data_IF_828473300475
#
_entry.id   IF_828473300475
#
_cell.length_a   1.000
_cell.length_b   1.000
_cell.length_c   1.000
_cell.angle_alpha   90.00
_cell.angle_beta   90.00
_cell.angle_gamma   90.00
#
_symmetry.space_group_name_H-M   'P 1'
#
loop_
_entity.id
_entity.type
_entity.pdbx_description
1 polymer ?
#
# COMPACT_ATOMS: atom_id res chain seq x y z
N UNK A 1 -79.13 -37.06 12.23
CA UNK A 1 -80.26 -37.06 11.17
C UNK A 1 -80.33 -35.85 10.74
N UNK A 2 -79.85 -35.17 9.14
CA UNK A 2 -79.63 -36.07 7.67
C UNK A 2 -78.58 -35.27 7.15
N UNK A 3 -77.95 -35.77 6.25
CA UNK A 3 -77.64 -36.01 4.91
C UNK A 3 -78.82 -35.07 3.89
N UNK A 4 -77.79 -34.97 2.86
CA UNK A 4 -77.89 -34.34 1.74
C UNK A 4 -76.82 -34.04 0.62
N UNK A 5 -76.15 -34.64 -0.02
CA UNK A 5 -75.60 -34.36 -1.58
C UNK A 5 -76.75 -35.13 -2.29
N UNK A 6 -76.65 -34.33 -3.92
CA UNK A 6 -75.92 -33.43 -4.71
C UNK A 6 -76.67 -33.00 -5.85
N UNK A 7 -75.39 -32.75 -6.71
CA UNK A 7 -75.75 -32.70 -8.09
C UNK A 7 -74.96 -32.26 -9.25
N UNK A 8 -74.52 -33.02 -10.06
CA UNK A 8 -73.70 -33.56 -10.97
C UNK A 8 -73.87 -32.07 -12.29
N UNK A 9 -72.43 -32.16 -13.51
CA UNK A 9 -72.43 -31.83 -14.69
C UNK A 9 -71.21 -31.14 -14.88
N UNK A 10 -70.47 -31.78 -16.01
CA UNK A 10 -70.11 -32.95 -16.88
C UNK A 10 -69.65 -31.63 -17.95
N UNK A 11 -68.41 -31.93 -18.50
CA UNK A 11 -67.78 -31.66 -19.78
C UNK A 11 -66.34 -32.08 -19.98
N UNK A 12 -65.98 -33.08 -20.62
CA UNK A 12 -64.65 -33.32 -20.93
C UNK A 12 -64.35 -32.49 -23.02
N UNK A 13 -63.27 -32.00 -22.57
CA UNK A 13 -62.49 -32.28 -24.21
C UNK A 13 -61.06 -32.22 -23.99
N UNK A 14 -60.13 -32.86 -24.00
CA UNK A 14 -58.33 -32.56 -24.40
C UNK A 14 -58.21 -31.59 -25.56
N UNK A 15 -56.99 -30.95 -25.45
CA UNK A 15 -55.86 -30.84 -26.33
C UNK A 15 -54.31 -30.35 -26.04
N UNK A 16 -53.52 -30.95 -26.17
CA UNK A 16 -51.82 -30.20 -25.84
C UNK A 16 -51.49 -29.52 -26.27
N UNK A 17 -50.40 -28.82 -25.63
CA UNK A 17 -48.91 -28.91 -25.92
C UNK A 17 -47.56 -28.42 -24.83
N UNK A 18 -46.93 -28.76 -25.31
CA UNK A 18 -45.52 -28.30 -24.59
C UNK A 18 -45.16 -26.74 -24.52
N UNK A 19 -44.42 -26.59 -23.76
CA UNK A 19 -42.69 -26.41 -23.28
C UNK A 19 -42.38 -26.13 -22.05
N UNK A 20 -41.71 -27.19 -21.69
CA UNK A 20 -40.67 -26.72 -20.37
C UNK A 20 -39.74 -25.95 -20.57
N UNK A 21 -39.19 -25.56 -19.89
CA UNK A 21 -38.12 -24.72 -20.13
C UNK A 21 -37.27 -23.96 -18.92
N UNK A 22 -37.23 -24.82 -18.15
CA UNK A 22 -36.43 -23.63 -16.75
C UNK A 22 -35.69 -24.79 -16.12
N UNK A 23 -34.46 -25.20 -16.28
CA UNK A 23 -33.51 -25.91 -15.07
C UNK A 23 -32.45 -26.67 -16.04
N UNK A 24 -31.21 -26.26 -15.32
CA UNK A 24 -29.67 -26.99 -15.49
C UNK A 24 -28.62 -25.33 -14.54
N UNK A 25 -28.92 -26.02 -13.33
CA UNK A 25 -27.36 -26.58 -13.03
C UNK A 25 -26.50 -26.73 -13.29
N UNK A 26 -25.64 -25.09 -13.07
CA UNK A 26 -24.27 -24.97 -12.67
C UNK A 26 -23.51 -25.91 -11.64
N UNK A 27 -23.03 -27.28 -11.46
CA UNK A 27 -22.49 -28.42 -10.93
C UNK A 27 -21.64 -28.99 -12.19
N UNK A 28 -20.71 -28.78 -12.24
CA UNK A 28 -19.45 -29.52 -12.83
C UNK A 28 -19.40 -30.39 -12.74
N UNK A 29 -18.90 -31.56 -12.98
CA UNK A 29 -18.67 -32.82 -12.81
C UNK A 29 -17.31 -33.25 -12.29
N UNK A 30 -16.99 -34.27 -11.00
CA UNK A 30 -15.93 -34.84 -10.76
C UNK A 30 -14.82 -35.01 -11.77
N UNK A 31 -15.85 -35.76 -12.65
CA UNK A 31 -14.75 -35.69 -14.07
C UNK A 31 -14.63 -34.95 -14.55
N UNK A 32 -15.48 -33.55 -15.12
CA UNK A 32 -14.90 -32.67 -16.17
C UNK A 32 -13.70 -31.92 -15.34
N UNK A 33 -13.71 -31.99 -14.25
CA UNK A 33 -12.50 -31.45 -13.35
C UNK A 33 -11.58 -32.15 -13.77
N UNK A 34 -11.52 -33.08 -13.44
CA UNK A 34 -9.94 -34.17 -13.69
C UNK A 34 -9.57 -34.18 -15.21
N UNK A 35 -10.43 -34.18 -16.06
CA UNK A 35 -10.39 -33.75 -17.51
C UNK A 35 -9.85 -32.12 -17.91
N UNK A 36 -10.18 -31.20 -17.17
CA UNK A 36 -9.20 -30.23 -16.93
C UNK A 36 -7.78 -30.19 -16.60
N UNK A 37 -7.66 -30.99 -15.44
CA UNK A 37 -6.56 -30.85 -14.54
C UNK A 37 -5.57 -31.78 -15.74
N UNK A 38 -6.08 -33.21 -16.06
CA UNK A 38 -5.46 -33.72 -16.80
C UNK A 38 -4.67 -32.67 -18.47
N UNK A 39 -5.67 -32.01 -19.04
CA UNK A 39 -5.37 -31.21 -19.57
C UNK A 39 -4.46 -29.99 -19.69
N UNK A 40 -4.05 -29.69 -18.38
CA UNK A 40 -3.85 -28.64 -17.92
C UNK A 40 -2.11 -29.16 -17.73
N UNK A 41 -2.26 -30.32 -16.63
CA UNK A 41 -1.11 -31.18 -16.35
C UNK A 41 -0.14 -31.00 -18.13
N UNK A 42 -1.17 -31.66 -19.26
CA UNK A 42 -0.30 -32.47 -20.12
C UNK A 42 0.50 -30.74 -20.99
N UNK A 43 -0.61 -29.25 -20.94
CA UNK A 43 -0.26 -28.18 -21.44
C UNK A 43 1.57 -28.08 -21.00
N UNK A 44 0.77 -28.05 -19.49
CA UNK A 44 2.56 -27.71 -18.78
C UNK A 44 3.37 -28.45 -19.25
N UNK A 45 3.66 -29.61 -19.33
CA UNK A 45 4.61 -30.85 -19.64
C UNK A 45 5.31 -30.26 -21.32
N UNK A 46 3.51 -30.13 -22.30
CA UNK A 46 4.42 -29.48 -23.26
C UNK A 46 5.30 -28.37 -23.57
N UNK A 47 5.21 -27.29 -22.08
CA UNK A 47 5.42 -26.08 -22.08
C UNK A 47 6.68 -26.08 -21.16
N UNK A 48 6.82 -27.48 -20.85
CA UNK A 48 8.44 -27.22 -20.43
C UNK A 48 9.64 -27.68 -21.59
N UNK A 49 9.08 -28.53 -22.42
CA UNK A 49 9.55 -29.44 -23.19
C UNK A 49 10.36 -28.18 -24.21
N UNK A 50 9.12 -27.15 -24.68
CA UNK A 50 9.08 -25.75 -25.40
C UNK A 50 10.28 -25.33 -25.27
N UNK A 51 9.65 -24.75 -23.71
CA UNK A 51 11.35 -23.98 -22.96
C UNK A 51 12.56 -24.84 -22.33
N UNK A 52 12.97 -25.93 -22.58
CA UNK A 52 14.20 -26.60 -22.76
C UNK A 52 14.59 -26.59 -24.44
N UNK A 53 13.31 -26.78 -25.29
CA UNK A 53 14.04 -26.77 -26.93
C UNK A 53 14.72 -25.03 -27.09
N UNK A 54 13.79 -24.30 -26.51
CA UNK A 54 14.64 -23.02 -27.03
C UNK A 54 15.80 -22.74 -26.40
N UNK A 55 15.90 -23.39 -25.08
CA UNK A 55 17.27 -22.72 -24.10
C UNK A 55 18.61 -23.71 -25.22
N UNK A 56 18.02 -25.11 -25.78
CA UNK A 56 18.87 -25.88 -26.41
C UNK A 56 19.31 -25.42 -27.98
N UNK A 57 18.20 -24.63 -28.87
CA UNK A 57 18.47 -23.79 -29.38
C UNK A 57 19.66 -22.24 -29.78
N UNK A 58 19.12 -21.62 -28.19
CA UNK A 58 20.08 -20.64 -28.07
C UNK A 58 21.33 -21.36 -27.93
N UNK A 59 21.95 -22.08 -27.40
CA UNK A 59 23.39 -22.70 -27.37
C UNK A 59 23.61 -23.16 -28.44
N UNK A 60 22.98 -23.65 -29.60
CA UNK A 60 23.31 -24.20 -30.95
C UNK A 60 23.77 -23.39 -32.02
N UNK A 61 23.32 -21.75 -31.82
CA UNK A 61 23.59 -20.88 -32.75
C UNK A 61 24.71 -20.05 -31.95
N UNK A 62 25.55 -20.22 -31.35
CA UNK A 62 26.76 -19.87 -30.82
C UNK A 62 27.68 -20.08 -31.88
N UNK A 63 27.86 -19.05 -32.79
CA UNK A 63 28.98 -18.35 -33.40
C UNK A 63 28.32 -17.92 -34.54
N UNK A 64 28.61 -16.25 -34.83
CA UNK A 64 28.00 -15.60 -36.40
C UNK A 64 27.01 -14.67 -36.07
N UNK A 65 26.71 -14.09 -35.08
CA UNK A 65 26.06 -12.72 -35.37
C UNK A 65 26.37 -11.72 -33.64
N UNK A 66 27.40 -11.11 -34.17
CA UNK A 66 27.99 -9.51 -33.41
C UNK A 66 26.73 -8.52 -33.69
N UNK A 67 26.28 -7.92 -32.74
CA UNK A 67 25.77 -6.76 -32.66
C UNK A 67 24.02 -6.66 -33.53
N UNK A 68 23.22 -7.42 -32.74
CA UNK A 68 22.06 -7.16 -32.79
C UNK A 68 20.76 -7.66 -32.20
N UNK A 69 20.96 -8.75 -31.53
CA UNK A 69 20.20 -9.73 -29.99
C UNK A 69 20.88 -9.50 -28.66
N UNK A 70 20.77 -8.82 -28.00
CA UNK A 70 20.92 -8.73 -26.14
C UNK A 70 20.04 -7.51 -26.11
N UNK A 71 18.89 -7.06 -26.52
CA UNK A 71 17.94 -6.46 -26.14
C UNK A 71 16.77 -6.89 -25.96
N UNK A 72 16.80 -7.98 -25.64
CA UNK A 72 15.03 -8.63 -25.21
C UNK A 72 14.90 -8.65 -23.81
N UNK A 73 15.50 -8.43 -22.75
CA UNK A 73 15.20 -8.19 -21.42
C UNK A 73 16.02 -7.36 -20.79
N UNK A 74 16.99 -6.07 -21.62
CA UNK A 74 17.37 -5.38 -20.63
C UNK A 74 15.78 -4.42 -20.45
N UNK A 75 16.00 -4.03 -18.74
CA UNK A 75 15.45 -2.84 -18.22
C UNK A 75 15.85 -1.53 -18.20
N UNK A 76 15.13 -0.41 -19.16
CA UNK A 76 15.74 0.46 -19.72
C UNK A 76 15.11 1.32 -18.48
N UNK A 77 16.18 2.44 -18.45
CA UNK A 77 16.09 3.63 -17.69
C UNK A 77 14.86 4.64 -17.75
N UNK A 78 14.35 4.79 -19.41
CA UNK A 78 13.39 5.58 -19.01
C UNK A 78 12.15 5.51 -20.47
N UNK A 79 11.00 5.22 -20.66
CA UNK A 79 9.95 4.87 -21.32
C UNK A 79 10.65 5.22 -23.00
N UNK A 80 11.25 6.68 -22.81
CA UNK A 80 11.75 7.59 -23.88
C UNK A 80 12.60 6.28 -24.72
N UNK A 81 13.71 6.00 -23.44
CA UNK A 81 14.67 4.90 -24.12
C UNK A 81 13.99 3.72 -24.66
N UNK A 82 13.41 2.96 -24.04
CA UNK A 82 12.92 2.32 -24.49
C UNK A 82 11.95 2.07 -26.03
N UNK A 83 11.45 3.37 -25.72
CA UNK A 83 10.52 3.70 -27.21
C UNK A 83 11.85 4.20 -28.76
N UNK A 84 13.00 4.39 -28.09
CA UNK A 84 14.04 4.95 -28.87
C UNK A 84 14.53 3.94 -29.91
N UNK A 85 14.76 2.60 -28.41
CA UNK A 85 15.40 1.30 -29.20
C UNK A 85 14.44 0.30 -29.40
N UNK A 86 12.96 0.69 -29.90
CA UNK A 86 11.68 -0.36 -29.82
C UNK A 86 10.53 0.16 -30.33
N UNK A 87 10.48 0.69 -31.58
CA UNK A 87 9.58 2.08 -31.86
C UNK A 87 8.22 1.05 -31.98
N UNK A 88 7.86 0.39 -32.03
CA UNK A 88 6.93 -0.81 -32.49
C UNK A 88 6.07 -0.64 -30.60
N UNK A 89 6.90 -0.68 -29.27
CA UNK A 89 6.25 -0.47 -28.44
C UNK A 89 4.94 0.35 -28.27
N UNK A 90 4.04 -0.26 -27.87
CA UNK A 90 2.86 0.53 -27.12
C UNK A 90 2.52 1.20 -26.45
N UNK A 91 2.25 2.16 -25.95
CA UNK A 91 1.87 2.76 -24.73
C UNK A 91 1.19 2.07 -23.64
N UNK A 92 1.43 1.85 -22.45
CA UNK A 92 1.37 0.94 -21.41
C UNK A 92 2.14 0.90 -20.26
N UNK A 93 2.34 0.22 -19.14
CA UNK A 93 2.59 -0.40 -17.98
C UNK A 93 4.20 -1.00 -18.21
N UNK A 94 4.88 -0.02 -18.26
CA UNK A 94 6.31 -1.02 -17.91
C UNK A 94 7.19 -1.16 -16.99
N UNK A 95 8.36 -1.77 -16.35
CA UNK A 95 9.39 -1.76 -15.45
C UNK A 95 10.40 -1.01 -16.32
N UNK A 96 10.93 0.09 -15.41
CA UNK A 96 11.70 0.97 -15.46
C UNK A 96 13.00 1.17 -14.48
N UNK A 97 13.61 1.22 -14.67
CA UNK A 97 15.09 1.52 -13.93
C UNK A 97 15.89 2.51 -14.08
N UNK A 98 15.36 3.74 -13.16
CA UNK A 98 15.79 5.33 -13.57
C UNK A 98 17.65 5.31 -13.03
N UNK A 99 17.99 4.88 -12.27
CA UNK A 99 19.46 4.78 -12.29
C UNK A 99 20.25 3.44 -12.47
N UNK A 100 19.51 2.41 -13.44
CA UNK A 100 19.81 1.22 -13.77
C UNK A 100 19.82 0.06 -13.49
N UNK A 101 19.95 -1.18 -13.97
CA UNK A 101 19.74 -2.38 -13.94
C UNK A 101 21.11 -2.85 -13.03
N UNK A 102 20.39 -3.18 -11.91
CA UNK A 102 21.37 -3.66 -10.79
C UNK A 102 22.13 -2.40 -10.10
N UNK A 103 22.14 -1.32 -10.31
CA UNK A 103 22.06 -0.46 -9.41
C UNK A 103 20.81 0.03 -8.61
N UNK A 104 21.76 0.58 -7.28
CA UNK A 104 20.27 0.90 -6.24
C UNK A 104 19.40 0.64 -5.64
N UNK A 105 18.06 0.74 -6.07
CA UNK A 105 16.90 0.47 -5.94
C UNK A 105 16.33 -0.62 -7.16
N UNK A 106 15.65 -1.84 -6.20
CA UNK A 106 14.84 -2.04 -7.54
C UNK A 106 14.21 -1.66 -8.81
N UNK A 107 13.89 -1.71 -9.99
CA UNK A 107 13.01 -1.37 -11.10
C UNK A 107 11.30 -0.87 -10.50
N UNK A 108 10.97 0.54 -10.98
CA UNK A 108 9.91 0.85 -10.82
C UNK A 108 8.79 0.88 -12.06
N UNK A 109 7.43 -0.34 -11.74
CA UNK A 109 6.49 -0.36 -12.91
C UNK A 109 5.53 0.98 -12.56
N UNK A 110 5.62 1.41 -14.05
CA UNK A 110 5.48 2.94 -14.56
C UNK A 110 4.83 2.84 -16.22
N UNK A 111 3.33 4.42 -15.58
CA UNK A 111 3.02 4.53 -16.90
C UNK A 111 3.96 4.90 -18.38
N UNK A 112 3.95 4.24 -19.36
CA UNK A 112 4.42 5.08 -20.61
C UNK A 112 3.44 5.10 -21.51
N UNK A 113 4.29 6.16 -22.16
CA UNK A 113 2.95 6.99 -23.06
C UNK A 113 4.07 6.92 -24.42
N UNK A 114 4.30 6.05 -24.80
CA UNK A 114 5.02 5.84 -26.14
C UNK A 114 4.74 6.79 -27.24
N UNK A 115 4.14 7.20 -27.32
CA UNK A 115 3.45 8.38 -28.32
C UNK A 115 4.40 9.86 -27.86
N UNK A 116 4.61 10.03 -26.72
CA UNK A 116 5.22 11.00 -26.45
C UNK A 116 6.72 11.13 -25.72
N UNK A 117 6.97 9.59 -25.50
CA UNK A 117 8.17 8.84 -24.47
C UNK A 117 8.14 9.44 -23.64
N UNK A 118 6.77 10.18 -22.61
CA UNK A 118 6.55 10.55 -20.97
C UNK A 118 6.32 9.18 -20.52
N UNK A 119 7.18 9.46 -19.57
CA UNK A 119 7.30 8.43 -18.14
C UNK A 119 6.69 9.20 -16.95
N UNK A 120 5.69 8.27 -16.52
CA UNK A 120 4.30 8.34 -15.56
C UNK A 120 4.47 7.73 -13.87
N UNK A 121 4.81 8.08 -12.82
CA UNK A 121 4.82 7.48 -12.01
C UNK A 121 3.40 7.17 -11.28
N UNK A 122 2.45 5.50 -11.28
CA UNK A 122 1.50 6.47 -10.41
C UNK A 122 1.40 5.67 -9.03
N UNK A 123 0.45 6.77 -8.18
CA UNK A 123 0.78 6.95 -7.03
C UNK A 123 -0.92 7.13 -6.51
N UNK A 124 -0.87 6.94 -5.06
CA UNK A 124 -2.02 6.70 -4.28
C UNK A 124 -2.71 8.02 -4.41
N UNK A 125 -2.01 9.23 -3.48
CA UNK A 125 -2.26 10.09 -2.98
C UNK A 125 -1.20 11.44 -3.15
N UNK A 126 -1.98 12.13 -3.48
CA UNK A 126 -0.74 13.73 -3.52
C UNK A 126 -0.69 13.84 -1.97
N UNK A 127 0.04 13.96 -1.39
CA UNK A 127 0.61 14.56 -0.25
C UNK A 127 0.36 16.05 0.09
N UNK A 128 -0.04 16.82 1.14
CA UNK A 128 -0.95 17.79 1.00
C UNK A 128 -0.08 18.68 0.21
N UNK A 129 -1.71 19.80 -0.64
CA UNK A 129 -1.33 20.77 -1.38
C UNK A 129 -1.48 21.90 -0.52
N UNK A 130 -0.22 22.82 0.24
CA UNK A 130 -0.43 23.95 1.03
C UNK A 130 -0.58 25.28 0.42
N UNK A 131 -1.30 25.79 0.16
CA UNK A 131 -1.08 27.45 -0.21
C UNK A 131 -1.79 28.50 0.40
N UNK A 132 -1.07 29.39 1.00
CA UNK A 132 -0.71 30.24 1.35
C UNK A 132 -0.97 31.80 0.92
N UNK A 133 -1.87 32.53 1.27
CA UNK A 133 -3.06 33.11 0.48
C UNK A 133 -3.19 34.44 0.89
N UNK A 134 -3.38 35.37 0.50
CA UNK A 134 -3.78 36.97 0.74
C UNK A 134 -4.25 37.36 -0.77
N UNK A 135 -5.34 37.82 -0.84
CA UNK A 135 -6.44 38.42 -2.09
C UNK A 135 -5.67 37.54 -3.30
N UNK A 136 -5.65 36.32 -3.11
CA UNK A 136 -5.14 35.34 -4.14
C UNK A 136 -6.43 34.18 -4.41
N UNK A 137 -7.43 34.58 -4.75
CA UNK A 137 -8.56 33.43 -4.63
C UNK A 137 -8.40 32.51 -5.26
N UNK A 138 -8.52 31.13 -5.35
CA UNK A 138 -9.35 29.85 -5.60
C UNK A 138 -10.21 29.96 -6.81
N UNK A 139 -11.19 30.51 -6.17
CA UNK A 139 -12.55 31.01 -6.97
C UNK A 139 -13.40 31.76 -6.01
N UNK A 140 -14.29 32.64 -6.86
CA UNK A 140 -14.74 34.18 -6.40
C UNK A 140 -15.56 34.75 -7.06
N UNK A 141 -17.27 34.88 -6.58
CA UNK A 141 -18.27 35.18 -7.54
C UNK A 141 -18.34 34.54 -8.62
N UNK A 142 -18.19 32.71 -8.98
CA UNK A 142 -18.03 31.65 -9.46
C UNK A 142 -16.96 31.98 -10.78
N UNK A 143 -16.39 32.67 -10.50
CA UNK A 143 -14.70 32.70 -11.61
C UNK A 143 -13.94 31.71 -11.02
N UNK A 144 -13.21 30.85 -11.77
CA UNK A 144 -12.41 30.19 -11.19
C UNK A 144 -10.99 31.09 -11.35
N UNK A 145 -9.66 31.05 -10.72
CA UNK A 145 -8.68 31.74 -10.82
C UNK A 145 -7.53 30.94 -11.15
N UNK A 146 -7.29 29.67 -10.00
CA UNK A 146 -6.64 28.67 -9.80
C UNK A 146 -7.24 27.38 -10.15
N UNK A 147 -6.17 26.27 -10.55
CA UNK A 147 -6.91 25.04 -10.53
C UNK A 147 -4.60 24.16 -10.76
N UNK A 148 -5.68 22.61 -10.60
CA UNK A 148 -4.48 22.07 -11.26
C UNK A 148 -4.56 21.12 -12.14
N UNK A 149 -4.12 20.53 -12.81
CA UNK A 149 -3.88 19.47 -14.17
C UNK A 149 -3.53 18.23 -13.95
N UNK A 150 -4.96 17.62 -14.16
CA UNK A 150 -4.58 16.20 -14.27
C UNK A 150 -3.53 15.97 -14.75
N UNK A 151 -3.19 14.11 -15.10
CA UNK A 151 -2.17 13.30 -15.72
C UNK A 151 -2.62 13.59 -17.32
N UNK A 152 -3.64 14.05 -17.56
CA UNK A 152 -3.98 14.16 -19.50
C UNK A 152 -4.21 15.45 -19.76
N UNK A 153 -3.56 16.52 -18.48
CA UNK A 153 -3.66 17.86 -18.98
C UNK A 153 -4.93 18.78 -18.77
N UNK A 154 -6.31 18.29 -17.80
CA UNK A 154 -7.73 18.50 -18.16
C UNK A 154 -7.16 19.26 -16.57
N UNK A 155 -7.98 20.72 -16.74
CA UNK A 155 -8.15 21.64 -15.26
C UNK A 155 -8.85 20.65 -14.07
N UNK A 156 -8.32 20.82 -12.87
CA UNK A 156 -9.44 20.13 -11.94
C UNK A 156 -9.11 21.29 -10.68
N UNK A 157 -10.80 21.56 -10.48
CA UNK A 157 -10.78 23.45 -9.33
C UNK A 157 -11.15 22.40 -8.01
N UNK A 158 -10.62 21.29 -7.30
CA UNK A 158 -11.03 21.16 -5.99
C UNK A 158 -9.53 20.60 -5.44
N UNK A 159 -9.33 21.30 -4.15
CA UNK A 159 -7.58 21.22 -3.56
C UNK A 159 -7.60 20.17 -2.40
N UNK A 160 -9.54 19.42 -2.27
CA UNK A 160 -8.88 18.65 -1.00
C UNK A 160 -9.89 17.41 -1.35
N UNK A 161 -9.30 15.96 -1.34
CA UNK A 161 -10.62 14.88 -1.34
C UNK A 161 -10.23 14.35 -2.76
N UNK A 162 -11.57 14.01 -2.84
CA UNK A 162 -11.42 12.79 -4.54
C UNK A 162 -12.48 13.37 -5.26
N UNK A 163 -13.62 14.88 -4.74
CA UNK A 163 -14.43 14.92 -5.98
C UNK A 163 -14.27 16.05 -6.76
N UNK A 164 -13.98 15.47 -7.87
CA UNK A 164 -13.74 16.06 -9.17
C UNK A 164 -14.77 17.49 -9.58
N UNK A 165 -16.27 17.10 -9.35
CA UNK A 165 -17.23 18.02 -9.80
C UNK A 165 -17.29 19.37 -8.69
N UNK A 166 -16.81 19.39 -7.65
CA UNK A 166 -17.13 20.71 -6.37
C UNK A 166 -15.66 21.06 -6.02
N UNK A 167 -15.65 22.52 -6.06
CA UNK A 167 -14.91 23.50 -5.94
C UNK A 167 -14.72 23.29 -4.04
N UNK A 168 -14.07 22.66 -3.68
CA UNK A 168 -13.16 22.14 -2.35
C UNK A 168 -12.18 22.02 -1.70
N UNK A 169 -12.08 22.64 -0.65
CA UNK A 169 -10.45 22.47 0.27
C UNK A 169 -10.96 21.60 1.77
N UNK A 170 -9.71 21.05 2.54
CA UNK A 170 -9.89 20.47 3.35
C UNK A 170 -10.71 21.37 4.69
N UNK A 171 -10.73 22.70 4.70
CA UNK A 171 -11.23 23.39 5.61
C UNK A 171 -13.23 23.79 5.03
N UNK A 172 -13.44 23.60 3.69
CA UNK A 172 -14.67 23.29 3.03
C UNK A 172 -15.02 21.90 3.29
N UNK A 173 -14.40 20.69 3.10
CA UNK A 173 -14.85 19.33 3.70
C UNK A 173 -15.40 18.99 5.12
N UNK A 174 -14.24 20.10 6.38
CA UNK A 174 -14.46 19.95 7.92
C UNK A 174 -15.42 20.50 8.11
N UNK A 175 -16.08 21.50 7.34
CA UNK A 175 -16.93 22.96 7.70
C UNK A 175 -16.33 23.99 8.92
N UNK A 176 -14.70 23.99 8.99
CA UNK A 176 -14.33 24.90 9.79
C UNK A 176 -13.76 25.66 9.53
N UNK A 177 -13.60 26.57 7.93
CA UNK A 177 -13.27 27.31 7.69
C UNK A 177 -13.11 28.93 8.08
N UNK A 178 -12.48 29.95 7.54
CA UNK A 178 -12.75 31.02 8.88
C UNK A 178 -13.71 31.95 8.51
N UNK A 179 -14.17 31.83 7.02
CA UNK A 179 -15.42 32.32 6.78
C UNK A 179 -16.55 31.02 6.16
N UNK A 180 -17.73 31.07 6.99
CA UNK A 180 -18.57 30.08 6.78
C UNK A 180 -19.45 29.78 5.45
N UNK A 181 -19.22 30.98 5.00
CA UNK A 181 -19.68 31.17 3.51
C UNK A 181 -19.18 30.93 2.54
N UNK A 182 -17.37 30.82 2.44
CA UNK A 182 -16.91 30.45 1.35
C UNK A 182 -16.48 28.89 1.12
N UNK A 183 -15.70 28.43 0.61
CA UNK A 183 -15.65 26.67 0.39
C UNK A 183 -14.28 26.67 0.80
N UNK A 184 -13.24 27.56 0.31
CA UNK A 184 -11.99 27.91 0.97
C UNK A 184 -11.34 28.92 1.59
N UNK A 185 -10.75 29.02 2.81
CA UNK A 185 -10.13 29.86 3.47
C UNK A 185 -9.40 31.38 2.20
N UNK A 186 -8.83 30.63 1.32
CA UNK A 186 -8.51 31.86 0.14
C UNK A 186 -9.33 32.05 -0.15
N UNK A 187 -10.35 31.98 -0.52
CA UNK A 187 -11.70 32.87 -1.06
C UNK A 187 -12.51 33.62 -0.27
N UNK A 188 -11.66 34.23 1.00
CA UNK A 188 -12.72 34.98 1.71
C UNK A 188 -11.94 36.12 1.05
N UNK A 189 -12.70 37.20 1.61
CA UNK A 189 -12.19 38.43 1.27
C UNK A 189 -11.57 38.93 2.20
N UNK A 190 -10.96 38.70 3.04
CA UNK A 190 -10.81 39.27 4.10
C UNK A 190 -9.16 39.78 4.16
N UNK A 191 -8.81 40.84 4.79
CA UNK A 191 -7.30 41.05 4.58
C UNK A 191 -6.55 40.57 5.99
N UNK A 192 -6.38 39.34 5.60
CA UNK A 192 -5.78 38.37 6.70
C UNK A 192 -5.23 37.27 5.48
N UNK A 193 -3.60 37.02 6.14
CA UNK A 193 -2.81 36.08 5.63
C UNK A 193 -3.46 34.71 5.54
N UNK A 194 -4.18 33.35 4.88
CA UNK A 194 -5.44 32.77 5.12
C UNK A 194 -4.02 31.82 4.51
N UNK A 195 -4.49 30.50 4.57
CA UNK A 195 -3.96 28.71 4.05
C UNK A 195 -5.18 28.16 4.57
N UNK A 196 -5.22 27.52 3.13
CA UNK A 196 -5.55 26.16 2.91
C UNK A 196 -4.50 24.99 2.23
N UNK A 197 -5.35 23.64 3.16
CA UNK A 197 -4.04 22.46 2.89
C UNK A 197 -5.57 21.49 2.31
N UNK A 198 -4.50 20.17 1.63
CA UNK A 198 -5.81 19.31 1.34
C UNK A 198 -5.25 18.38 0.35
N UNK A 199 -5.41 17.09 0.52
CA UNK A 199 -4.54 15.96 -0.09
C UNK A 199 -5.64 15.28 -1.02
N UNK A 200 -4.93 15.20 -2.19
CA UNK A 200 -5.63 14.75 -3.65
C UNK A 200 -5.78 12.97 -3.64
N UNK A 201 -7.21 12.23 -3.23
CA UNK A 201 -7.11 11.00 -3.43
C UNK A 201 -7.45 10.56 -4.18
N UNK A 202 -8.02 11.33 -5.47
CA UNK A 202 -8.68 10.68 -6.80
C UNK A 202 -7.44 9.83 -7.34
N UNK A 203 -7.31 8.95 -7.27
CA UNK A 203 -6.12 8.23 -8.10
C UNK A 203 -6.06 8.36 -9.67
N UNK A 204 -7.35 8.32 -10.56
CA UNK A 204 -7.57 8.23 -11.60
C UNK A 204 -7.08 9.12 -12.22
N UNK A 205 -7.01 10.61 -11.63
CA UNK A 205 -6.25 12.12 -12.27
C UNK A 205 -4.90 12.33 -11.86
N UNK A 206 -4.24 11.50 -10.57
CA UNK A 206 -3.40 12.19 -10.52
C UNK A 206 -1.88 11.21 -11.57
N UNK A 207 -0.81 11.82 -11.75
CA UNK A 207 -0.27 12.65 -11.12
C UNK A 207 -0.46 14.20 -11.60
N UNK A 208 -0.64 14.63 -10.30
CA UNK A 208 -0.68 16.54 -10.84
C UNK A 208 0.67 16.58 -11.55
N UNK A 209 0.24 17.48 -12.99
CA UNK A 209 1.24 18.08 -14.04
C UNK A 209 1.43 19.19 -13.83
N UNK A 210 0.62 20.54 -12.99
CA UNK A 210 0.99 21.35 -13.24
C UNK A 210 0.21 22.40 -12.33
N UNK A 211 0.48 23.03 -11.56
CA UNK A 211 -0.33 24.17 -10.43
C UNK A 211 -0.48 25.51 -11.02
N UNK A 212 -1.53 26.05 -11.07
CA UNK A 212 -1.95 27.65 -11.87
C UNK A 212 -2.51 28.21 -11.03
N UNK A 213 -1.98 29.77 -10.65
CA UNK A 213 -2.47 30.31 -9.61
C UNK A 213 -2.47 31.48 -10.51
N UNK A 214 -3.86 32.39 -9.76
CA UNK A 214 -4.25 33.66 -10.77
C UNK A 214 -4.41 34.58 -9.49
N UNK A 215 -4.75 35.84 -10.14
CA UNK A 215 -6.04 36.94 -9.41
C UNK A 215 -4.53 37.85 -8.65
N UNK A 216 -3.43 37.67 -8.47
CA UNK A 216 -2.25 38.27 -7.73
C UNK A 216 -1.96 39.91 -8.44
N UNK A 217 -3.56 40.36 -8.78
CA UNK A 217 -3.07 41.89 -9.11
C UNK A 217 -2.67 43.27 -8.53
N UNK A 218 -2.97 42.91 -7.19
CA UNK A 218 -2.90 43.98 -6.06
C UNK A 218 -1.52 44.03 -5.43
N UNK A 219 -0.90 45.51 -5.10
CA UNK A 219 0.40 45.15 -4.57
C UNK A 219 0.23 44.53 -3.09
N UNK A 220 -0.17 44.04 -2.40
CA UNK A 220 -0.92 43.26 -1.56
C UNK A 220 -1.09 42.29 -2.13
N UNK A 221 -1.15 41.68 -3.00
CA UNK A 221 -1.57 39.97 -2.95
C UNK A 221 -0.51 39.46 -3.18
N UNK A 222 -0.83 37.86 -2.48
CA UNK A 222 0.67 36.74 -2.61
C UNK A 222 -0.23 35.66 -2.36
N UNK A 223 0.60 34.80 -3.26
CA UNK A 223 0.13 32.93 -3.35
C UNK A 223 1.80 32.76 -3.10
N UNK A 224 1.40 31.64 -1.70
CA UNK A 224 2.48 30.38 -1.84
C UNK A 224 2.21 28.92 -1.50
N UNK A 225 2.77 28.55 -2.46
CA UNK A 225 2.14 27.22 -2.47
C UNK A 225 3.28 26.43 -2.33
N UNK A 226 2.77 25.07 -1.63
CA UNK A 226 3.66 23.98 -1.54
C UNK A 226 3.03 23.08 -2.28
N UNK A 227 3.54 21.91 -2.76
CA UNK A 227 3.09 20.65 -3.04
C UNK A 227 4.14 19.50 -2.53
N UNK A 228 3.19 18.58 -1.52
CA UNK A 228 3.83 17.14 -1.26
C UNK A 228 3.97 16.43 -2.32
N UNK A 229 4.59 15.55 -1.01
CA UNK A 229 5.20 13.94 -1.86
C UNK A 229 4.35 13.43 -2.76
N UNK A 230 4.26 12.67 -3.53
CA UNK A 230 3.60 11.27 -4.20
C UNK A 230 3.37 10.53 -3.27
N UNK A 231 2.41 10.09 -2.44
CA UNK A 231 2.14 8.79 -1.54
C UNK A 231 1.63 7.65 -2.08
N UNK A 232 2.45 6.32 -1.86
CA UNK A 232 1.81 5.37 -2.54
C UNK A 232 1.56 3.97 -1.14
N UNK A 233 0.35 3.65 -1.23
CA UNK A 233 -0.38 2.49 -0.60
C UNK A 233 0.43 1.56 -1.18
N UNK A 234 0.63 0.34 -0.10
CA UNK A 234 0.83 -1.11 -0.83
C UNK A 234 1.90 -1.93 0.71
N UNK A 235 1.98 -3.23 0.49
CA UNK A 235 2.89 -3.95 1.48
C UNK A 235 3.11 -5.21 0.73
N UNK A 236 4.72 -5.13 0.63
CA UNK A 236 5.06 -6.62 0.30
C UNK A 236 5.15 -7.56 1.53
N UNK A 237 4.86 -8.59 1.06
CA UNK A 237 5.18 -9.77 2.36
C UNK A 237 6.79 -9.83 2.23
N UNK A 238 6.63 -9.08 3.47
CA UNK A 238 8.15 -9.75 4.68
C UNK A 238 7.95 -10.82 4.65
N UNK A 239 8.56 -11.78 4.17
CA UNK A 239 8.15 -13.21 4.80
C UNK A 239 9.35 -13.16 6.12
N UNK A 240 9.62 -13.90 7.21
CA UNK A 240 10.39 -13.75 8.18
C UNK A 240 10.59 -12.37 9.24
N UNK A 241 12.27 -11.97 9.67
CA UNK A 241 12.14 -11.05 10.68
C UNK A 241 13.02 -9.90 9.70
N UNK A 242 12.13 -8.53 9.05
CA UNK A 242 12.28 -7.36 8.66
C UNK A 242 14.22 -7.07 9.22
N UNK A 243 14.81 -6.82 8.11
CA UNK A 243 16.61 -6.50 8.23
C UNK A 243 16.43 -5.01 7.76
N UNK A 244 15.98 -4.54 8.03
CA UNK A 244 15.59 -3.26 8.15
C UNK A 244 14.77 -1.91 8.44
N UNK A 245 14.53 -1.01 8.71
CA UNK A 245 13.54 0.17 8.91
C UNK A 245 12.51 0.21 7.56
N UNK A 246 13.79 -0.40 5.98
CA UNK A 246 13.14 -0.25 4.79
C UNK A 246 11.90 -1.15 4.43
N UNK A 247 12.32 -2.00 5.02
CA UNK A 247 11.40 -3.56 5.43
C UNK A 247 10.60 -3.67 5.51
N UNK A 248 10.41 -2.58 6.93
CA UNK A 248 9.69 -2.42 7.77
C UNK A 248 8.54 -1.53 7.46
N UNK A 249 8.96 -0.51 6.62
CA UNK A 249 7.99 0.12 5.55
C UNK A 249 7.65 -0.29 4.62
N UNK A 250 8.35 -1.08 3.83
CA UNK A 250 7.91 -2.13 2.25
C UNK A 250 6.88 -3.30 2.68
N UNK A 251 6.69 -3.62 4.23
CA UNK A 251 5.48 -4.18 4.90
C UNK A 251 4.79 -3.51 4.90
N UNK A 252 4.24 -2.37 5.17
CA UNK A 252 3.20 -1.48 5.90
C UNK A 252 3.87 -0.69 7.05
N UNK A 253 4.05 -0.81 7.28
CA UNK A 253 4.84 0.23 8.74
C UNK A 253 4.78 1.70 8.59
N UNK A 254 4.52 2.23 9.35
CA UNK A 254 4.30 3.76 9.17
C UNK A 254 4.43 4.19 10.50
N UNK A 255 4.59 3.55 11.68
CA UNK A 255 4.88 4.69 12.70
C UNK A 255 6.09 4.84 13.01
N UNK A 256 6.97 5.94 13.53
CA UNK A 256 8.49 6.13 13.54
C UNK A 256 8.35 5.86 15.15
N UNK A 257 9.43 4.98 15.27
CA UNK A 257 9.79 4.15 16.64
C UNK A 257 10.69 3.27 16.90
N UNK A 258 10.86 2.44 17.92
CA UNK A 258 11.96 1.48 18.21
C UNK A 258 11.71 0.11 17.74
N UNK A 259 12.31 -0.84 16.23
CA UNK A 259 12.27 -2.00 15.72
C UNK A 259 13.18 -2.78 15.82
N UNK A 260 12.81 -3.96 15.97
CA UNK A 260 13.63 -4.80 15.59
C UNK A 260 14.32 -5.24 14.48
N UNK A 261 15.13 -5.42 14.18
CA UNK A 261 15.97 -5.71 12.60
C UNK A 261 16.93 -6.68 13.04
N UNK A 262 16.97 -7.61 12.02
CA UNK A 262 18.35 -8.60 11.42
C UNK A 262 19.55 -7.87 10.86
N UNK A 263 20.58 -8.19 11.44
CA UNK A 263 21.73 -8.05 10.51
C UNK A 263 22.29 -9.47 10.70
N UNK A 264 22.47 -10.17 9.54
CA UNK A 264 23.30 -11.71 9.59
C UNK A 264 22.73 -12.51 10.57
N UNK A 265 23.11 -12.95 11.71
CA UNK A 265 22.11 -13.87 12.88
C UNK A 265 22.18 -13.12 14.14
N UNK A 266 22.18 -11.66 14.00
CA UNK A 266 21.90 -10.93 15.42
C UNK A 266 20.76 -9.83 14.74
N UNK A 267 20.18 -9.81 16.06
CA UNK A 267 18.87 -8.89 16.49
C UNK A 267 19.48 -7.43 16.64
N UNK A 268 18.97 -6.59 15.85
CA UNK A 268 19.19 -5.44 16.29
C UNK A 268 18.25 -4.16 16.46
N UNK A 269 18.20 -3.61 17.71
CA UNK A 269 17.50 -2.87 17.94
C UNK A 269 17.81 -1.23 16.95
N UNK A 270 16.66 -0.43 16.63
CA UNK A 270 16.91 0.59 15.60
C UNK A 270 15.65 1.36 16.10
N UNK A 271 16.02 2.81 15.77
CA UNK A 271 14.55 3.87 15.80
C UNK A 271 14.36 3.65 14.15
N UNK A 272 13.61 3.42 13.74
CA UNK A 272 13.21 4.23 12.38
C UNK A 272 11.70 5.36 12.82
N UNK A 273 12.51 6.20 11.79
CA UNK A 273 11.48 7.27 11.74
C UNK A 273 11.09 7.64 9.98
N UNK A 274 9.98 6.83 10.36
CA UNK A 274 9.26 6.70 8.75
C UNK A 274 8.40 8.06 8.62
N UNK A 275 9.01 9.50 8.71
CA UNK A 275 8.57 11.07 8.45
C UNK A 275 9.74 11.08 7.93
N UNK A 276 10.83 10.36 6.92
CA UNK A 276 11.45 10.28 6.38
C UNK A 276 11.90 9.28 5.51
N UNK A 277 12.31 9.39 4.26
CA UNK A 277 12.82 8.76 3.09
C UNK A 277 13.64 7.85 3.50
N UNK A 278 14.05 6.45 3.07
CA UNK A 278 15.17 5.83 2.81
C UNK A 278 16.61 6.04 3.09
N UNK A 279 16.57 7.29 1.67
CA UNK A 279 17.62 7.98 1.54
C UNK A 279 18.08 9.21 2.33
N UNK A 280 16.76 9.63 2.72
CA UNK A 280 17.12 10.80 3.86
C UNK A 280 17.97 10.55 5.35
N UNK A 281 19.00 10.67 6.15
CA UNK A 281 19.57 10.81 7.08
C UNK A 281 18.65 10.95 8.59
N UNK A 282 19.14 9.95 8.89
CA UNK A 282 18.60 9.68 10.80
C UNK A 282 16.62 8.91 9.99
N UNK A 283 16.63 8.03 8.48
CA UNK A 283 15.44 7.42 8.35
C UNK A 283 15.73 6.08 9.54
N UNK A 284 17.11 5.82 9.56
CA UNK A 284 17.24 4.37 10.44
C UNK A 284 18.70 4.96 11.44
N UNK A 285 18.37 4.68 12.25
CA UNK A 285 19.56 5.17 13.59
C UNK A 285 20.03 3.71 14.77
N UNK A 286 20.76 3.30 14.12
CA UNK A 286 21.16 2.13 15.75
C UNK A 286 21.24 2.62 17.08
N UNK A 287 20.32 1.75 17.65
CA UNK A 287 20.02 2.20 19.11
C UNK A 287 20.90 0.97 20.03
N UNK A 288 20.85 -0.10 19.73
CA UNK A 288 22.07 -1.01 20.14
C UNK A 288 21.62 -2.52 19.75
N UNK A 289 22.42 -3.33 19.99
CA UNK A 289 21.66 -5.19 19.43
C UNK A 289 21.30 -5.46 20.76
N UNK A 290 19.97 -5.98 20.26
CA UNK A 290 19.79 -7.37 21.60
C UNK A 290 20.76 -8.69 21.49
N UNK A 291 20.97 -8.90 22.92
CA UNK A 291 21.56 -9.74 22.86
C UNK A 291 21.03 -11.19 23.27
N UNK A 292 20.20 -11.59 22.35
CA UNK A 292 19.91 -12.89 22.03
C UNK A 292 20.40 -13.75 22.27
N UNK A 293 21.04 -13.85 23.47
CA UNK A 293 22.03 -15.49 23.94
C UNK A 293 20.39 -16.56 23.80
N UNK A 294 21.50 -17.81 22.51
CA UNK A 294 20.48 -19.03 21.78
C UNK A 294 20.36 -19.83 23.12
N UNK A 295 20.06 -19.75 24.12
CA UNK A 295 20.07 -21.29 25.06
C UNK A 295 18.78 -21.69 24.31
N UNK A 296 18.56 -22.94 23.96
CA UNK A 296 17.62 -23.60 23.99
C UNK A 296 16.52 -23.47 24.89
N UNK A 297 15.32 -22.38 25.00
CA UNK A 297 14.40 -21.97 25.60
C UNK A 297 13.83 -23.33 24.85
N UNK A 298 12.93 -24.78 25.62
CA UNK A 298 11.51 -25.11 25.77
C UNK A 298 10.65 -24.23 25.89
N UNK A 299 9.75 -24.47 24.64
CA UNK A 299 8.57 -23.91 24.47
C UNK A 299 7.52 -23.62 25.75
N UNK A 300 7.87 -23.33 26.45
CA UNK A 300 6.79 -22.97 27.51
C UNK A 300 6.99 -21.68 28.53
N UNK A 301 6.22 -20.88 27.90
CA UNK A 301 5.80 -19.55 28.76
C UNK A 301 6.46 -19.80 30.02
N UNK A 302 7.17 -18.82 30.66
CA UNK A 302 7.38 -19.34 32.24
C UNK A 302 6.15 -18.57 32.85
N UNK A 303 5.78 -19.88 33.82
CA UNK A 303 4.53 -19.04 34.63
C UNK A 303 5.20 -18.48 36.14
N UNK A 304 6.32 -18.51 36.14
CA UNK A 304 6.65 -17.44 37.46
C UNK A 304 8.13 -17.44 37.25
N UNK A 305 8.63 -16.53 38.32
CA UNK A 305 10.15 -16.20 38.56
C UNK A 305 10.99 -17.57 38.59
N UNK A 306 10.47 -18.57 39.37
CA UNK A 306 10.78 -20.01 40.07
C UNK A 306 11.26 -20.61 38.26
N UNK A 307 9.94 -20.35 37.84
CA UNK A 307 10.31 -21.03 36.34
C UNK A 307 11.29 -20.37 35.64
N UNK A 308 11.51 -19.13 35.52
CA UNK A 308 12.75 -18.28 34.79
C UNK A 308 13.99 -19.00 35.81
N UNK A 309 14.02 -18.95 37.05
CA UNK A 309 15.29 -19.15 38.11
C UNK A 309 15.91 -20.57 37.04
N UNK A 310 14.65 -21.43 37.23
CA UNK A 310 15.16 -23.20 36.57
C UNK A 310 15.63 -23.32 35.29
N UNK A 311 15.34 -22.15 34.44
CA UNK A 311 15.52 -21.94 33.31
C UNK A 311 17.50 -21.30 32.67
N UNK A 312 17.56 -20.99 34.18
CA UNK A 312 18.51 -20.60 34.08
C UNK A 312 19.24 -18.78 33.91
N UNK A 313 17.73 -18.01 34.13
CA UNK A 313 18.03 -16.66 34.28
C UNK A 313 18.42 -16.47 35.99
N UNK A 314 19.48 -15.53 35.55
CA UNK A 314 19.89 -15.12 37.31
C UNK A 314 20.19 -13.40 37.18
N UNK A 315 19.88 -12.87 36.26
CA UNK A 315 19.45 -11.18 36.44
C UNK A 315 18.28 -10.74 37.40
N UNK A 316 18.15 -10.26 38.53
CA UNK A 316 17.12 -9.74 38.83
C UNK A 316 16.39 -8.56 37.61
N UNK A 317 15.05 -8.17 37.73
CA UNK A 317 14.52 -7.83 36.41
C UNK A 317 13.16 -7.67 35.99
N UNK A 318 12.41 -7.05 35.33
CA UNK A 318 11.16 -7.10 35.09
C UNK A 318 10.98 -8.34 33.83
N UNK A 319 10.24 -9.01 33.91
CA UNK A 319 10.04 -10.46 33.27
C UNK A 319 8.84 -10.90 32.58
N UNK A 320 8.34 -11.46 31.36
CA UNK A 320 7.08 -11.93 31.33
C UNK A 320 7.00 -13.28 31.66
N UNK A 321 5.66 -13.13 32.30
CA UNK A 321 5.24 -14.53 32.41
C UNK A 321 3.68 -14.80 32.24
N UNK A 322 3.52 -16.03 31.92
CA UNK A 322 1.94 -16.40 31.50
C UNK A 322 1.38 -16.39 33.36
N UNK A 323 0.41 -15.73 33.42
CA UNK A 323 -0.33 -15.30 34.60
C UNK A 323 -1.70 -16.40 34.38
N UNK A 324 -2.63 -16.37 35.20
CA UNK A 324 -3.73 -17.53 34.76
C UNK A 324 -4.45 -17.58 33.59
N UNK A 325 -4.78 -16.06 33.29
CA UNK A 325 -5.28 -15.92 31.53
C UNK A 325 -4.98 -15.19 31.12
N UNK A 326 -3.93 -14.11 31.11
CA UNK A 326 -2.82 -13.43 30.35
C UNK A 326 -1.64 -13.68 30.23
N UNK A 327 -0.57 -12.58 30.14
CA UNK A 327 0.58 -12.32 29.93
C UNK A 327 0.75 -11.32 31.08
N UNK A 328 1.66 -11.59 32.20
CA UNK A 328 1.86 -10.98 32.92
C UNK A 328 3.49 -10.43 33.10
N UNK A 329 3.52 -8.79 33.38
CA UNK A 329 4.93 -8.22 33.79
C UNK A 329 5.16 -8.64 35.73
N UNK A 330 6.31 -9.35 35.58
CA UNK A 330 6.74 -9.49 37.22
C UNK A 330 8.14 -8.91 37.39
N UNK A 331 8.68 -8.50 38.49
CA UNK A 331 9.88 -8.01 39.08
C UNK A 331 10.18 -8.98 39.39
N UNK A 332 11.02 -9.88 39.25
CA UNK A 332 12.17 -11.19 39.54
C UNK A 332 13.44 -10.90 40.33
N UNK A 333 13.96 -11.07 41.75
CA UNK A 333 14.49 -10.70 42.43
C UNK A 333 15.38 -11.86 42.49
N UNK A 334 16.13 -12.64 41.58
CA UNK A 334 16.95 -13.79 41.95
C UNK A 334 18.18 -13.30 42.80
N UNK A 335 18.55 -12.15 43.75
CA UNK A 335 19.28 -11.84 44.58
C UNK A 335 19.13 -12.34 45.70
N UNK A 336 17.93 -13.01 46.04
CA UNK A 336 16.81 -13.46 47.31
C UNK A 336 16.65 -15.28 47.11
N UNK A 337 16.60 -16.19 48.20
CA UNK A 337 16.04 -17.33 47.89
C UNK A 337 14.61 -17.50 48.00
N UNK A 338 14.64 -18.61 47.06
CA UNK A 338 12.96 -19.10 46.91
C UNK A 338 12.20 -19.83 48.19
N UNK A 339 11.46 -18.43 48.91
CA UNK A 339 11.22 -18.41 50.14
C UNK A 339 10.66 -17.00 50.66
N UNK A 340 11.23 -16.39 50.08
CA UNK A 340 10.84 -15.21 50.87
C UNK A 340 9.96 -14.04 50.30
N UNK A 341 8.99 -13.24 51.50
CA UNK A 341 7.85 -12.77 50.75
C UNK A 341 7.96 -11.78 49.89
N UNK A 342 9.49 -11.66 49.76
CA UNK A 342 9.75 -9.98 48.65
C UNK A 342 10.73 -10.81 47.17
N UNK A 343 10.61 -12.15 47.22
CA UNK A 343 11.45 -12.59 45.80
C UNK A 343 10.10 -12.39 44.53
N UNK A 344 9.32 -12.14 44.67
CA UNK A 344 8.22 -12.12 43.54
C UNK A 344 6.92 -10.90 43.79
N UNK A 345 6.69 -9.75 43.26
CA UNK A 345 6.13 -8.54 43.57
C UNK A 345 5.49 -8.38 41.71
N UNK A 346 4.44 -8.76 41.92
CA UNK A 346 3.24 -8.31 40.80
C UNK A 346 3.38 -6.76 41.04
N UNK A 347 3.61 -6.31 40.14
CA UNK A 347 3.41 -5.05 39.63
C UNK A 347 2.04 -4.92 38.71
N UNK A 348 1.41 -4.77 39.34
CA UNK A 348 0.04 -4.65 38.80
C UNK A 348 -0.28 -3.57 38.17
N UNK A 349 0.53 -2.74 37.30
CA UNK A 349 0.10 -1.64 36.62
C UNK A 349 -1.42 -1.46 36.48
N UNK A 350 -2.20 -0.52 37.27
CA UNK A 350 -3.11 0.13 37.26
C UNK A 350 -2.78 1.74 36.12
N UNK A 351 -3.07 0.69 34.87
CA UNK A 351 -3.43 1.89 34.16
C UNK A 351 -4.31 3.00 34.68
N UNK A 352 -4.42 4.28 35.05
CA UNK A 352 -5.35 5.32 35.55
C UNK A 352 -5.01 5.95 34.13
#
# INVERSE_FOLDING_TARGET
>A
MANLYPIFIGFFILVSAWTSGSTADDRLSLAQLQEQLQQLKTNYEILEEKFLRLELTQLATGDRQTNQAQTKNAIFRTCSEAHSVDPSLASGMYWIDPDGEGVGDDPIYVSCDMATGKTSVLHDSESPIDYDCNYAPFETNGVTYSWWDDRNGNPQYFWAGSNSSVHTCQCGIDGNCVDSIVKCNCDATVPLLLSDSGVITEKTLLPITKLNFGRTQLSSSSGAHTLGRFECSGGTTVTGMPTSCQDLWRSGHRLSGLYFVMEGKLVKNVYCDFAKLPSEAGFQSLIGYAEVKPKPTYFGIPTSCANLKGTGHTSSGLYSVMGSTMVETVFCDFTKNTGDPGANTNLTLRMI
#
